data_IF_870964617642
#
_entry.id   IF_870964617642
#
_cell.length_a   1.000
_cell.length_b   1.000
_cell.length_c   1.000
_cell.angle_alpha   90.00
_cell.angle_beta   90.00
_cell.angle_gamma   90.00
#
_symmetry.space_group_name_H-M   'P 1'
#
loop_
_entity.id
_entity.type
_entity.pdbx_description
1 polymer ?
#
# COMPACT_ATOMS: atom_id res chain seq x y z
N UNK A 1 10.04 -4.44 12.28
CA UNK A 1 10.01 -3.63 10.98
C UNK A 1 10.02 -4.90 9.04
N UNK A 2 8.96 -4.92 8.56
CA UNK A 2 9.08 -5.33 7.29
C UNK A 2 9.75 -4.37 6.42
N UNK A 3 10.74 -5.17 5.61
CA UNK A 3 11.52 -5.09 4.58
C UNK A 3 10.75 -4.18 3.50
N UNK A 4 9.66 -4.96 3.43
CA UNK A 4 8.47 -4.76 1.99
C UNK A 4 7.98 -2.95 2.31
N UNK A 5 7.53 -2.89 3.67
CA UNK A 5 7.13 -1.45 4.54
C UNK A 5 8.41 -0.60 4.20
N UNK A 6 9.51 -0.74 4.23
CA UNK A 6 10.42 0.25 4.11
C UNK A 6 10.98 0.65 2.34
N UNK A 7 10.78 -0.45 1.74
CA UNK A 7 11.32 -0.24 0.32
C UNK A 7 9.55 0.47 -0.01
N UNK A 8 8.76 0.40 0.15
CA UNK A 8 7.53 0.94 0.09
C UNK A 8 7.37 2.87 0.16
N UNK A 9 8.19 2.72 1.38
CA UNK A 9 8.69 4.07 1.86
C UNK A 9 9.54 5.05 0.87
N UNK A 10 10.87 4.09 0.81
CA UNK A 10 11.81 4.82 -0.30
C UNK A 10 11.51 4.76 -1.53
N UNK A 11 10.59 3.91 -1.92
CA UNK A 11 9.64 4.32 -3.63
C UNK A 11 9.10 5.19 -3.49
N UNK A 12 8.62 5.84 -2.38
CA UNK A 12 7.44 6.60 -2.03
C UNK A 12 8.53 8.06 -2.10
N UNK A 13 9.48 8.34 -1.43
CA UNK A 13 10.66 9.35 -1.65
C UNK A 13 11.29 9.25 -3.25
N UNK A 14 11.52 8.17 -3.98
CA UNK A 14 11.95 8.38 -5.13
C UNK A 14 10.72 8.75 -6.54
N UNK A 15 9.76 8.28 -6.00
CA UNK A 15 8.15 8.78 -6.88
C UNK A 15 8.01 10.41 -6.58
N UNK A 16 8.07 10.65 -5.19
CA UNK A 16 7.86 12.19 -5.46
C UNK A 16 8.86 12.97 -5.75
N UNK A 17 10.39 12.54 -5.88
CA UNK A 17 11.97 13.40 -6.36
C UNK A 17 11.59 13.68 -8.06
N UNK A 18 11.00 12.16 -8.37
CA UNK A 18 10.27 12.11 -9.96
C UNK A 18 9.29 13.17 -10.34
N UNK A 19 8.66 13.43 -9.86
CA UNK A 19 7.70 14.36 -9.96
C UNK A 19 6.79 13.32 -10.23
N UNK A 20 6.50 11.82 -10.64
CA UNK A 20 5.80 10.09 -10.81
C UNK A 20 4.49 10.85 -9.99
N UNK A 21 3.47 11.65 -10.62
CA UNK A 21 2.05 11.71 -9.85
C UNK A 21 1.43 10.66 -9.29
N UNK A 22 1.01 9.53 -10.26
CA UNK A 22 0.55 8.12 -10.10
C UNK A 22 0.97 7.84 -9.01
N UNK A 23 2.06 7.02 -9.65
CA UNK A 23 3.05 6.17 -8.62
C UNK A 23 2.85 7.15 -6.88
N UNK A 24 3.54 8.28 -7.15
CA UNK A 24 3.23 8.76 -5.80
C UNK A 24 1.77 8.55 -5.07
N UNK A 25 0.57 8.69 -5.75
CA UNK A 25 -0.37 8.69 -5.23
C UNK A 25 -0.80 7.16 -4.77
N UNK A 26 -0.66 6.12 -5.61
CA UNK A 26 -0.71 5.10 -5.67
C UNK A 26 0.11 4.31 -3.90
N UNK A 27 1.42 4.87 -3.84
CA UNK A 27 2.33 4.22 -2.89
C UNK A 27 1.85 4.80 -1.69
N UNK A 28 1.12 6.13 -1.19
CA UNK A 28 0.40 6.61 -0.24
C UNK A 28 -0.76 6.01 0.37
N UNK A 29 -1.65 5.64 -0.75
CA UNK A 29 -2.76 4.84 -0.33
C UNK A 29 -2.31 3.44 0.08
N UNK A 30 -1.13 2.85 -0.08
CA UNK A 30 -1.08 1.58 -0.37
C UNK A 30 -0.05 1.26 1.19
N UNK A 31 0.74 2.64 1.69
CA UNK A 31 1.30 3.02 3.06
C UNK A 31 0.41 2.74 4.06
N UNK A 32 -0.50 3.63 3.46
CA UNK A 32 -2.03 4.36 4.67
C UNK A 32 -2.72 2.99 4.75
N UNK A 33 -2.83 1.88 3.76
CA UNK A 33 -3.46 0.49 4.21
C UNK A 33 -2.85 -0.31 4.50
N UNK A 34 -1.83 0.05 4.87
CA UNK A 34 -1.14 -0.97 6.22
C UNK A 34 -0.90 -0.56 7.13
N UNK A 35 -0.61 1.00 7.54
CA UNK A 35 -0.93 1.27 8.66
C UNK A 35 -2.38 1.18 9.48
N UNK A 36 -3.11 1.33 8.55
CA UNK A 36 -4.74 0.73 9.00
C UNK A 36 -4.83 -0.73 9.51
N UNK A 37 -3.86 -1.47 8.42
CA UNK A 37 -4.05 -2.96 9.16
C UNK A 37 -3.02 -3.26 10.54
N UNK A 38 -2.35 -2.05 10.66
CA UNK A 38 -1.09 -2.44 11.82
C UNK A 38 -1.97 -1.85 13.09
N UNK A 39 -3.50 -1.10 12.88
CA UNK A 39 -3.77 -0.60 14.31
C UNK A 39 -5.53 -1.23 14.40
N UNK A 40 -5.60 -2.35 13.35
CA UNK A 40 -6.83 -2.41 13.18
C UNK A 40 -7.39 -3.65 14.10
N UNK A 41 -6.27 -4.20 14.97
CA UNK A 41 -6.37 -5.26 15.98
C UNK A 41 -6.73 -4.49 17.33
N UNK A 42 -6.73 -5.66 18.33
CA UNK A 42 -6.74 -4.96 20.08
C UNK A 42 -5.12 -3.82 20.41
N UNK A 43 -4.42 -4.08 19.92
CA UNK A 43 -3.37 -3.73 20.20
C UNK A 43 -2.50 -3.05 18.54
N UNK A 44 -1.93 -2.13 18.31
CA UNK A 44 -1.11 -1.59 17.70
C UNK A 44 0.20 -2.50 17.04
N UNK A 45 0.23 -3.19 15.76
CA UNK A 45 1.72 -4.12 16.22
C UNK A 45 2.40 -3.78 14.59
N UNK A 46 3.16 -4.20 14.17
CA UNK A 46 4.01 -4.24 13.14
C UNK A 46 3.66 -5.39 12.18
N UNK A 47 3.73 -5.18 10.89
CA UNK A 47 3.35 -6.47 10.19
C UNK A 47 4.69 -7.20 9.38
N UNK A 48 4.62 -8.31 9.46
CA UNK A 48 5.12 -9.19 8.46
C UNK A 48 5.41 -9.15 7.19
N UNK A 49 6.31 -9.28 6.28
CA UNK A 49 6.20 -9.13 5.10
C UNK A 49 5.29 -10.23 4.41
N UNK A 50 5.04 -11.16 4.68
CA UNK A 50 4.02 -11.78 4.44
C UNK A 50 2.78 -11.52 4.57
N UNK A 51 2.18 -10.45 5.99
CA UNK A 51 0.87 -9.82 5.91
C UNK A 51 1.58 -8.94 5.19
N UNK A 52 2.06 -7.94 4.86
CA UNK A 52 2.29 -7.03 4.05
C UNK A 52 1.95 -7.00 2.56
N UNK A 53 2.22 -8.13 2.09
CA UNK A 53 1.94 -9.06 0.54
C UNK A 53 0.23 -9.31 0.68
N UNK A 54 -0.16 -9.60 1.63
CA UNK A 54 -1.82 -9.66 2.19
C UNK A 54 -2.72 -8.84 1.91
N UNK A 55 -1.95 -7.92 2.40
CA UNK A 55 -2.89 -6.30 2.43
C UNK A 55 -2.94 -5.41 0.86
N UNK A 56 -1.35 -5.87 0.27
CA UNK A 56 -1.07 -5.60 -1.02
C UNK A 56 -1.99 -6.05 -1.87
N UNK A 57 -2.07 -7.43 -1.62
CA UNK A 57 -3.45 -8.28 -2.87
C UNK A 57 -4.76 -7.77 -2.67
N UNK A 58 -4.84 -7.78 -1.42
CA UNK A 58 -6.30 -7.41 -1.24
C UNK A 58 -6.71 -5.83 -2.17
N UNK A 59 -5.97 -4.99 -1.77
CA UNK A 59 -5.79 -3.79 -2.14
C UNK A 59 -5.68 -3.68 -4.00
N UNK A 60 -5.14 -4.31 -4.62
CA UNK A 60 -4.77 -4.61 -5.85
C UNK A 60 -5.85 -5.19 -6.27
N UNK A 61 -6.73 -6.04 -5.34
CA UNK A 61 -8.04 -6.93 -5.69
C UNK A 61 -8.63 -6.25 -6.28
N UNK A 62 -9.59 -5.03 -5.18
CA UNK A 62 -10.39 -4.46 -4.94
C UNK A 62 -10.05 -3.01 -6.32
N UNK A 63 -8.99 -3.20 -6.26
CA UNK A 63 -8.65 -1.83 -7.85
C UNK A 63 -9.01 -2.20 -8.94
N UNK A 64 -8.55 -3.74 -9.11
CA UNK A 64 -8.86 -4.09 -10.62
C UNK A 64 -10.58 -3.96 -10.81
N UNK A 65 -11.02 -4.69 -9.68
CA UNK A 65 -12.38 -4.58 -9.78
C UNK A 65 -13.43 -3.19 -9.61
N UNK A 66 -13.04 -2.61 -9.49
CA UNK A 66 -13.26 -1.14 -9.38
C UNK A 66 -12.73 -0.66 -11.15
N UNK A 67 -12.06 -0.58 -11.40
CA UNK A 67 -11.48 -0.40 -12.36
C UNK A 67 -12.30 -0.78 -14.09
N UNK A 68 -12.69 -2.73 -13.93
CA UNK A 68 -13.86 -3.16 -13.95
C UNK A 68 -14.64 -2.25 -14.54
N UNK A 69 -15.67 -2.04 -13.68
CA UNK A 69 -16.72 -1.45 -12.75
C UNK A 69 -16.67 -0.31 -13.82
N UNK A 70 -15.76 0.92 -13.90
CA UNK A 70 -15.70 2.21 -14.34
C UNK A 70 -15.86 1.98 -16.03
N UNK A 71 -15.52 0.92 -16.53
CA UNK A 71 -15.29 0.65 -17.72
C UNK A 71 -16.86 0.22 -18.59
N UNK A 72 -17.47 -0.06 -17.72
CA UNK A 72 -18.88 -0.18 -18.47
C UNK A 72 -20.12 0.43 -18.53
#
# INVERSE_FOLDING_TARGET
MAELKDRLRADLTAAMKSQDRLRTATLRMLLSAIRTEEVSGKQSRELTDAEVIKVLSRESKKRGEAAEIYTQ
#
